data_IF_267584752787
#
_entry.id   IF_267584752787
#
_cell.length_a   1.000
_cell.length_b   1.000
_cell.length_c   1.000
_cell.angle_alpha   90.00
_cell.angle_beta   90.00
_cell.angle_gamma   90.00
#
_symmetry.space_group_name_H-M   'P 1'
#
loop_
_entity.id
_entity.type
_entity.pdbx_description
1 polymer ?
#
# COMPACT_ATOMS: atom_id res chain seq x y z
N UNK A 1 22.36 -28.36 -15.97
CA UNK A 1 21.53 -26.78 -15.61
C UNK A 1 19.94 -26.50 -15.28
N UNK A 2 19.32 -27.95 -15.94
CA UNK A 2 18.00 -27.36 -15.87
C UNK A 2 17.12 -27.43 -14.52
N UNK A 3 17.92 -28.23 -13.32
CA UNK A 3 17.42 -28.77 -12.05
C UNK A 3 16.97 -27.81 -11.01
N UNK A 4 17.77 -26.75 -11.33
CA UNK A 4 18.33 -25.63 -10.00
C UNK A 4 17.07 -24.43 -10.74
N UNK A 5 16.85 -24.26 -12.14
CA UNK A 5 15.96 -23.11 -12.64
C UNK A 5 14.77 -23.80 -12.40
N UNK A 6 14.34 -25.26 -12.12
CA UNK A 6 12.80 -25.64 -12.34
C UNK A 6 12.03 -25.46 -10.81
N UNK A 7 13.34 -26.29 -9.95
CA UNK A 7 13.33 -25.70 -8.50
C UNK A 7 12.87 -24.25 -8.37
N UNK A 8 13.38 -23.20 -8.60
CA UNK A 8 13.07 -21.64 -8.59
C UNK A 8 12.02 -21.24 -9.26
N UNK A 9 11.57 -21.86 -10.28
CA UNK A 9 10.39 -21.61 -10.93
C UNK A 9 9.33 -21.96 -10.62
N UNK A 10 9.24 -23.59 -9.97
CA UNK A 10 8.02 -23.97 -8.71
C UNK A 10 8.20 -23.47 -7.75
N UNK A 11 9.16 -22.96 -6.89
CA UNK A 11 8.80 -22.52 -5.57
C UNK A 11 8.62 -20.96 -6.04
N UNK A 12 8.85 -20.29 -7.01
CA UNK A 12 8.15 -19.05 -7.40
C UNK A 12 6.85 -19.25 -7.31
N UNK A 13 5.98 -20.20 -8.80
CA UNK A 13 5.23 -20.17 -8.76
C UNK A 13 3.99 -20.69 -7.49
N UNK A 14 4.61 -21.82 -6.73
CA UNK A 14 4.33 -22.22 -5.31
C UNK A 14 4.47 -20.86 -4.42
N UNK A 15 4.88 -19.75 -4.58
CA UNK A 15 4.67 -18.63 -3.43
C UNK A 15 3.75 -17.86 -3.91
N UNK A 16 3.07 -17.56 -5.47
CA UNK A 16 2.44 -17.10 -6.06
C UNK A 16 1.21 -17.67 -5.47
N UNK A 17 0.75 -19.32 -5.76
CA UNK A 17 -0.61 -19.95 -5.77
C UNK A 17 -0.62 -20.33 -4.23
N UNK A 18 -0.16 -20.01 -2.84
CA UNK A 18 -0.08 -20.47 -1.66
C UNK A 18 -1.45 -19.25 -0.90
N UNK A 19 -1.84 -18.73 -2.17
CA UNK A 19 -3.00 -17.76 -1.78
C UNK A 19 -4.55 -17.67 -1.34
N UNK A 20 -4.78 -19.17 -1.55
CA UNK A 20 -6.41 -18.85 -1.68
C UNK A 20 -6.92 -20.49 -1.38
N UNK A 21 -5.82 -21.49 -0.87
CA UNK A 21 -6.66 -22.14 -0.14
C UNK A 21 -7.23 -21.84 1.65
N UNK A 22 -8.28 -21.78 1.75
CA UNK A 22 -9.14 -22.05 2.81
C UNK A 22 -8.61 -22.51 3.89
N UNK A 23 -8.12 -21.77 4.64
CA UNK A 23 -7.47 -22.60 5.91
C UNK A 23 -8.75 -22.67 6.89
N UNK A 24 -8.66 -24.06 8.00
CA UNK A 24 -9.48 -23.55 9.23
C UNK A 24 -8.84 -22.42 9.86
N UNK A 25 -9.83 -21.25 10.53
CA UNK A 25 -9.82 -20.51 11.52
C UNK A 25 -8.56 -20.50 12.49
N UNK A 26 -8.47 -22.18 12.63
CA UNK A 26 -7.98 -22.21 13.99
C UNK A 26 -6.01 -22.50 13.81
N UNK A 27 -6.35 -22.73 12.32
CA UNK A 27 -4.82 -22.76 11.74
C UNK A 27 -4.39 -22.22 10.93
N UNK A 28 -4.50 -21.01 10.34
CA UNK A 28 -4.49 -19.71 9.78
C UNK A 28 -3.50 -18.62 10.38
N UNK A 29 -2.12 -18.77 10.20
CA UNK A 29 -1.15 -18.56 11.10
C UNK A 29 -0.92 -16.67 10.17
N UNK A 30 -1.93 -16.48 9.42
CA UNK A 30 -2.42 -15.14 8.91
C UNK A 30 -2.42 -13.72 10.03
N UNK A 31 -1.33 -13.10 9.97
CA UNK A 31 -1.62 -11.79 11.29
C UNK A 31 -3.44 -10.44 10.86
N UNK A 32 -4.09 -11.62 10.77
CA UNK A 32 -5.89 -11.47 10.39
C UNK A 32 -6.48 -11.09 12.23
N UNK A 33 -7.57 -10.42 12.50
CA UNK A 33 -8.35 -10.01 13.26
C UNK A 33 -9.30 -11.43 13.33
N UNK A 34 -9.84 -11.99 14.39
CA UNK A 34 -10.51 -13.36 14.82
C UNK A 34 -11.10 -13.62 13.12
N UNK A 35 -12.10 -12.52 13.00
CA UNK A 35 -13.26 -11.99 11.63
C UNK A 35 -12.84 -12.62 10.82
N UNK A 36 -11.91 -12.19 10.11
CA UNK A 36 -11.02 -12.70 8.74
C UNK A 36 -10.27 -14.10 8.67
N UNK A 37 -10.49 -14.73 10.03
CA UNK A 37 -9.52 -16.37 10.15
C UNK A 37 -10.11 -16.96 9.31
N UNK A 38 -9.13 -17.61 8.57
CA UNK A 38 -9.68 -18.92 7.41
C UNK A 38 -10.25 -18.31 6.02
N UNK A 39 -10.67 -16.81 6.16
CA UNK A 39 -11.07 -16.61 4.73
C UNK A 39 -10.23 -16.61 3.84
N UNK A 40 -10.80 -16.79 2.38
CA UNK A 40 -9.42 -16.80 1.47
C UNK A 40 -9.32 -15.18 1.12
N UNK A 41 -8.00 -14.11 0.51
CA UNK A 41 -7.80 -13.45 0.74
C UNK A 41 -8.48 -12.11 -0.28
N UNK A 42 -9.01 -12.33 -0.93
CA UNK A 42 -10.02 -11.87 -1.97
C UNK A 42 -11.28 -11.39 -0.87
N UNK A 43 -11.80 -12.62 -0.38
CA UNK A 43 -12.96 -12.23 0.68
C UNK A 43 -12.87 -11.46 1.67
N UNK A 44 -11.49 -11.68 2.54
CA UNK A 44 -11.05 -10.65 3.50
C UNK A 44 -11.04 -9.31 2.81
N UNK A 45 -10.46 -9.13 1.55
CA UNK A 45 -9.99 -7.60 0.84
C UNK A 45 -11.31 -7.47 0.73
N UNK A 46 -12.41 -7.70 -0.10
CA UNK A 46 -13.95 -7.28 -0.49
C UNK A 46 -14.67 -6.78 0.90
N UNK A 47 -14.70 -7.65 2.02
CA UNK A 47 -15.03 -7.24 3.55
C UNK A 47 -14.51 -6.31 3.68
N UNK A 48 -13.30 -5.85 4.02
CA UNK A 48 -12.84 -4.49 4.20
C UNK A 48 -13.04 -2.90 3.77
N UNK A 49 -13.03 -3.63 2.11
CA UNK A 49 -13.37 -3.10 1.09
C UNK A 49 -14.80 -2.00 1.71
N UNK A 50 -15.83 -2.60 2.06
CA UNK A 50 -17.15 -2.34 2.77
C UNK A 50 -16.77 -0.97 3.80
N UNK A 51 -15.56 -1.20 5.00
CA UNK A 51 -15.82 -0.56 6.24
C UNK A 51 -14.16 0.68 5.80
N UNK A 52 -13.87 0.80 4.67
CA UNK A 52 -13.24 1.43 4.11
C UNK A 52 -13.07 2.99 4.78
N UNK A 53 -12.37 3.53 5.08
CA UNK A 53 -12.00 5.34 5.38
C UNK A 53 -11.71 5.85 3.83
N UNK A 54 -12.24 6.96 4.04
CA UNK A 54 -11.90 7.67 3.06
C UNK A 54 -10.30 8.37 2.48
N UNK A 55 -9.54 8.27 3.46
CA UNK A 55 -8.48 8.58 3.51
C UNK A 55 -7.54 7.52 2.03
N UNK A 56 -6.66 7.99 1.09
CA UNK A 56 -6.20 7.95 0.62
C UNK A 56 -4.45 7.87 0.69
N UNK A 57 -3.46 7.46 0.64
CA UNK A 57 -1.69 7.35 0.80
C UNK A 57 -1.47 7.47 -0.75
N UNK A 58 -0.46 8.30 -1.20
CA UNK A 58 0.12 8.44 -2.03
C UNK A 58 2.01 8.20 -1.73
N UNK A 59 2.75 7.45 -2.55
CA UNK A 59 4.12 7.51 -2.03
C UNK A 59 5.07 7.46 -3.46
N UNK A 60 5.67 8.72 -3.41
CA UNK A 60 6.43 8.91 -5.28
C UNK A 60 7.72 8.07 -4.51
N UNK A 61 7.77 7.29 -5.76
CA UNK A 61 8.61 5.64 -6.11
C UNK A 61 9.81 6.49 -6.79
N UNK A 62 10.15 7.41 -6.69
CA UNK A 62 11.40 8.14 -7.58
C UNK A 62 12.99 7.14 -7.64
N UNK A 63 13.20 7.02 -6.26
CA UNK A 63 14.42 6.46 -5.76
C UNK A 63 13.77 5.10 -5.11
N UNK A 64 14.69 4.26 -4.52
CA UNK A 64 14.44 3.13 -3.73
C UNK A 64 14.30 3.74 -2.36
N UNK A 65 13.21 3.97 -2.56
CA UNK A 65 12.47 4.26 -0.99
C UNK A 65 12.08 2.74 -0.30
N UNK A 66 12.90 3.03 0.94
CA UNK A 66 13.29 1.66 1.82
C UNK A 66 12.25 1.74 2.87
N UNK A 67 11.32 2.97 2.96
CA UNK A 67 10.02 3.29 3.79
C UNK A 67 8.86 2.99 3.32
N UNK A 68 8.86 3.13 1.90
CA UNK A 68 7.31 2.32 1.29
C UNK A 68 6.79 1.21 1.90
N UNK A 69 7.12 -0.02 2.49
CA UNK A 69 6.81 -0.79 2.94
C UNK A 69 5.90 -0.86 4.35
N UNK A 70 6.72 -0.06 5.09
CA UNK A 70 6.24 0.67 6.21
C UNK A 70 4.83 1.08 6.22
N UNK A 71 5.39 2.55 5.13
CA UNK A 71 3.57 3.29 5.25
C UNK A 71 2.73 2.46 4.33
N UNK A 72 3.01 1.63 3.51
CA UNK A 72 2.15 0.18 3.46
C UNK A 72 1.40 0.04 4.62
N UNK A 73 1.95 -1.06 5.16
CA UNK A 73 1.90 -1.36 6.47
C UNK A 73 0.85 -0.40 7.44
N UNK A 74 1.27 0.86 7.50
CA UNK A 74 0.27 1.81 8.75
C UNK A 74 -1.14 2.10 7.73
N UNK A 75 -0.96 2.32 6.37
CA UNK A 75 -2.22 2.37 5.67
C UNK A 75 -2.82 1.07 5.67
N UNK A 76 -2.59 0.24 5.61
CA UNK A 76 -3.19 -1.07 5.80
C UNK A 76 -3.92 -0.97 7.66
N UNK A 77 -3.45 -0.82 8.22
CA UNK A 77 -3.75 -0.80 9.56
C UNK A 77 -5.09 0.28 9.92
N UNK A 78 -4.60 1.57 9.41
CA UNK A 78 -6.04 2.28 9.05
C UNK A 78 -7.04 2.10 8.15
N UNK A 79 -6.87 0.68 7.14
CA UNK A 79 -7.92 0.32 6.33
C UNK A 79 -8.28 1.52 5.71
N UNK A 80 -6.93 2.35 4.68
CA UNK A 80 -6.83 3.66 3.76
C UNK A 80 -7.98 2.98 2.38
N UNK A 81 -8.45 3.77 2.02
CA UNK A 81 -9.24 3.86 0.81
C UNK A 81 -8.37 3.12 -0.26
N UNK A 82 -7.28 3.99 -0.78
CA UNK A 82 -6.62 3.04 -1.53
C UNK A 82 -4.79 3.70 -1.26
N UNK A 83 -4.32 3.26 -1.71
CA UNK A 83 -2.80 3.34 -1.76
C UNK A 83 -1.97 3.85 -3.60
N UNK A 84 -1.34 4.73 -3.61
CA UNK A 84 -0.96 5.25 -4.95
C UNK A 84 0.94 5.01 -4.39
N UNK A 85 1.06 4.43 -6.13
CA UNK A 85 2.36 3.74 -6.34
C UNK A 85 2.59 5.06 -7.38
N UNK A 86 3.21 6.28 -7.39
CA UNK A 86 3.39 7.38 -8.24
C UNK A 86 5.57 6.89 -8.60
N UNK A 87 5.26 6.91 -9.91
CA UNK A 87 6.82 6.58 -10.47
C UNK A 87 6.99 5.65 -10.89
N UNK A 88 8.39 4.89 -10.12
CA UNK A 88 8.31 3.18 -10.09
C UNK A 88 7.02 2.07 -9.80
N UNK A 89 6.71 1.13 -10.62
CA UNK A 89 5.52 0.30 -11.04
C UNK A 89 6.59 -0.41 -9.51
N UNK A 90 7.20 -0.83 -9.16
CA UNK A 90 7.98 -1.60 -8.57
C UNK A 90 8.74 -0.64 -7.18
N UNK A 91 8.20 -1.39 -6.17
CA UNK A 91 8.72 -0.72 -4.04
C UNK A 91 8.51 -2.22 -3.64
N UNK A 92 9.77 -1.84 -2.72
CA UNK A 92 10.20 -2.74 -1.38
C UNK A 92 9.07 -2.96 -0.39
N UNK A 93 8.38 -4.04 -0.67
CA UNK A 93 7.54 -4.61 -0.25
C UNK A 93 7.99 -5.28 0.86
N UNK A 94 8.79 -5.25 1.69
CA UNK A 94 9.40 -6.58 2.56
C UNK A 94 8.80 -5.87 3.84
N UNK A 95 8.70 -4.46 4.32
CA UNK A 95 8.02 -3.57 5.41
C UNK A 95 6.70 -3.88 5.35
N UNK A 96 6.12 -4.17 4.25
CA UNK A 96 4.57 -4.57 4.26
C UNK A 96 3.86 -5.51 4.85
N UNK A 97 5.02 -6.42 4.96
CA UNK A 97 4.70 -8.09 5.93
C UNK A 97 3.21 -8.41 5.03
N UNK A 98 3.41 -8.70 3.96
CA UNK A 98 2.42 -9.16 2.89
C UNK A 98 0.72 -8.48 3.32
N UNK A 99 0.88 -7.13 3.85
CA UNK A 99 -0.51 -6.45 3.99
C UNK A 99 -1.11 -6.17 2.84
N UNK A 100 -0.54 -5.68 2.11
CA UNK A 100 -0.46 -5.18 0.70
C UNK A 100 -1.70 -6.12 -0.02
N UNK A 101 -1.71 -6.98 0.41
CA UNK A 101 -2.81 -8.02 -0.35
C UNK A 101 -4.17 -7.63 0.28
N UNK A 102 -4.31 -6.91 1.28
CA UNK A 102 -5.70 -6.57 1.54
C UNK A 102 -5.85 -4.49 1.13
N UNK A 103 -4.99 -4.39 0.22
CA UNK A 103 -5.23 -2.88 0.10
C UNK A 103 -5.80 -2.77 -1.76
N UNK A 104 -6.18 -1.71 -1.93
CA UNK A 104 -6.03 -1.49 -2.89
C UNK A 104 -5.25 -0.58 -3.63
N UNK A 105 -3.72 -1.09 -4.22
CA UNK A 105 -3.14 -0.83 -5.06
C UNK A 105 -3.41 0.20 -6.24
N UNK A 106 -3.22 1.34 -6.44
CA UNK A 106 -3.13 2.05 -7.57
C UNK A 106 -1.94 2.75 -8.31
N UNK A 107 -1.45 2.15 -9.51
CA UNK A 107 -0.39 2.65 -9.75
C UNK A 107 -0.42 3.77 -11.15
N UNK A 108 0.46 5.10 -10.80
CA UNK A 108 0.53 6.31 -11.42
C UNK A 108 2.35 6.07 -12.09
N UNK A 109 2.36 6.35 -13.92
CA UNK A 109 3.61 6.93 -14.36
C UNK A 109 3.85 8.14 -14.25
N UNK A 110 3.14 9.08 -13.42
CA UNK A 110 3.72 10.43 -13.22
C UNK A 110 2.90 10.76 -12.19
N UNK A 111 3.40 12.05 -11.62
CA UNK A 111 2.65 12.40 -10.45
C UNK A 111 1.74 13.30 -11.33
N UNK A 112 2.24 14.15 -12.05
CA UNK A 112 1.10 15.09 -12.93
C UNK A 112 -0.31 13.72 -13.22
N UNK A 113 -0.08 12.93 -13.75
CA UNK A 113 -1.56 11.53 -13.85
C UNK A 113 -2.30 11.41 -12.50
N UNK A 114 -0.94 11.35 -11.65
CA UNK A 114 -1.62 10.78 -10.07
C UNK A 114 -2.52 12.86 -9.68
N UNK A 115 -1.97 13.75 -9.59
CA UNK A 115 -3.14 14.90 -9.83
C UNK A 115 -3.95 15.10 -10.31
N UNK A 116 -3.81 14.79 -11.48
CA UNK A 116 -5.32 14.83 -12.62
C UNK A 116 -6.55 14.26 -12.00
N UNK A 117 -6.07 12.80 -11.47
CA UNK A 117 -7.19 12.28 -11.37
C UNK A 117 -8.08 12.31 -9.34
N UNK A 118 -6.73 12.79 -8.57
CA UNK A 118 -7.18 13.68 -7.60
C UNK A 118 -8.16 14.63 -7.73
N UNK A 119 -7.73 15.52 -8.70
CA UNK A 119 -8.44 17.29 -8.93
C UNK A 119 -9.83 16.53 -9.62
N UNK A 120 -9.91 15.58 -10.63
CA UNK A 120 -10.97 15.23 -10.83
C UNK A 120 -11.96 14.60 -9.78
N UNK A 121 -11.66 14.13 -8.83
CA UNK A 121 -12.36 13.68 -7.46
C UNK A 121 -12.50 14.81 -6.73
N UNK A 122 -12.26 15.67 -6.83
CA UNK A 122 -12.10 16.78 -6.04
C UNK A 122 -11.41 15.77 -4.62
N UNK A 123 -10.19 15.48 -4.24
CA UNK A 123 -9.96 15.35 -3.21
C UNK A 123 -8.44 16.42 -2.82
N UNK A 124 -8.96 16.18 -1.44
CA UNK A 124 -7.79 17.29 -0.93
C UNK A 124 -6.17 16.65 -0.73
N UNK A 125 -5.36 17.07 -1.41
CA UNK A 125 -4.00 16.38 -1.43
C UNK A 125 -3.06 17.08 -0.50
N UNK A 126 -2.55 16.44 0.19
CA UNK A 126 -1.34 16.92 1.47
C UNK A 126 -0.12 16.33 1.31
N UNK A 127 0.72 17.22 1.00
CA UNK A 127 2.15 16.84 0.97
C UNK A 127 2.67 16.63 2.37
N UNK A 128 3.61 15.79 2.88
CA UNK A 128 3.62 15.35 4.12
C UNK A 128 5.29 15.19 3.98
N UNK A 129 6.07 16.37 4.35
CA UNK A 129 7.49 16.86 3.89
C UNK A 129 8.01 17.72 4.96
N UNK A 130 9.22 17.13 5.73
CA UNK A 130 9.89 17.41 7.12
C UNK A 130 11.14 18.82 6.57
N UNK A 131 11.53 18.85 5.50
CA UNK A 131 12.76 19.46 4.94
C UNK A 131 12.32 21.02 4.33
N UNK A 132 11.03 21.46 4.31
CA UNK A 132 10.72 22.70 3.76
C UNK A 132 10.24 23.44 4.64
N UNK A 133 11.00 24.65 4.81
CA UNK A 133 10.51 25.94 5.65
C UNK A 133 8.92 26.35 5.84
N UNK A 134 8.42 26.07 4.64
CA UNK A 134 6.99 26.50 4.17
C UNK A 134 6.05 25.15 5.28
N UNK A 135 6.61 24.05 5.61
CA UNK A 135 6.16 22.87 6.14
C UNK A 135 5.43 23.36 7.37
N UNK A 136 3.85 23.05 7.67
CA UNK A 136 3.20 23.11 9.00
C UNK A 136 3.17 21.90 9.59
N UNK A 137 3.36 21.97 11.22
CA UNK A 137 3.03 20.89 12.05
C UNK A 137 1.83 19.67 11.81
N UNK A 138 1.74 18.49 11.74
CA UNK A 138 0.41 18.14 11.29
C UNK A 138 -0.63 18.29 11.83
N UNK A 139 -0.51 18.46 13.43
CA UNK A 139 -1.45 18.58 14.08
C UNK A 139 -2.03 20.02 14.35
N UNK A 140 -1.82 21.10 13.90
CA UNK A 140 -2.60 22.04 13.44
C UNK A 140 -3.27 21.66 11.58
N UNK A 141 -3.03 20.69 10.96
CA UNK A 141 -4.29 20.28 9.89
C UNK A 141 -5.42 19.86 10.04
N UNK A 142 -6.49 20.87 9.98
CA UNK A 142 -8.02 20.23 10.23
C UNK A 142 -8.22 19.86 8.35
N UNK A 143 -7.94 18.12 8.42
CA UNK A 143 -8.00 17.61 6.72
C UNK A 143 -9.45 17.51 6.43
N UNK A 144 -10.04 17.56 5.48
CA UNK A 144 -11.43 17.08 4.69
C UNK A 144 -11.39 15.74 4.79
N UNK A 145 -12.65 15.08 5.24
CA UNK A 145 -13.14 13.72 5.29
C UNK A 145 -11.82 12.90 3.42
N UNK A 146 -11.87 13.66 2.58
CA UNK A 146 -11.58 13.14 1.58
C UNK A 146 -9.79 13.45 1.15
N UNK A 147 -9.15 12.97 2.15
CA UNK A 147 -7.78 13.91 2.22
C UNK A 147 -6.79 12.29 1.80
N UNK A 148 -6.31 12.72 0.43
CA UNK A 148 -5.12 11.63 0.32
C UNK A 148 -3.51 12.81 0.50
N UNK A 149 -2.74 11.94 1.34
CA UNK A 149 -1.76 12.26 2.08
C UNK A 149 -0.73 11.71 0.98
N UNK A 150 0.43 12.18 0.46
CA UNK A 150 1.93 12.50 -0.41
C UNK A 150 2.73 12.22 0.70
N UNK A 151 3.76 11.57 -0.03
CA UNK A 151 4.94 11.14 1.11
C UNK A 151 6.24 11.26 -0.16
N UNK A 152 6.74 12.51 -0.15
CA UNK A 152 7.94 12.19 -1.10
C UNK A 152 9.05 10.93 -0.83
N UNK A 153 10.06 10.76 -1.66
CA UNK A 153 10.94 10.10 -1.81
C UNK A 153 11.98 10.83 -0.89
N UNK A 154 12.94 9.68 -0.13
CA UNK A 154 14.12 9.95 0.69
C UNK A 154 14.98 10.05 0.12
N UNK A 155 15.14 10.43 -1.26
CA UNK A 155 16.32 10.86 -2.04
C UNK A 155 17.02 12.07 -2.12
N UNK A 156 18.38 11.58 -1.91
CA UNK A 156 19.51 13.23 -1.59
C UNK A 156 18.95 14.25 -2.41
N UNK A 157 18.73 14.82 -2.08
CA UNK A 157 18.87 16.60 -2.80
C UNK A 157 20.32 16.64 -2.32
N UNK A 158 21.07 16.54 -3.39
CA UNK A 158 22.32 16.90 -3.71
C UNK A 158 22.39 18.55 -5.07
#
# INVERSE_FOLDING_TARGET
>A
MDNLENENLSKNLSSETLGDEILDATTDTRNLVDEYKGLPNEEVKDRLAEKRNSLEVAIENVDHDFNAGTIVRSANNFNVSKVHIVGRRKYNRRGAMCTDKYLEIVYWPSMEEFMADQRARKREVVAIENNVERAKPLGLKRFESHSTLVFGSEGNWN
#
